data_IF_905360759286
#
_entry.id   IF_905360759286
#
_cell.length_a   1.000
_cell.length_b   1.000
_cell.length_c   1.000
_cell.angle_alpha   90.00
_cell.angle_beta   90.00
_cell.angle_gamma   90.00
#
_symmetry.space_group_name_H-M   'P 1'
#
loop_
_entity.id
_entity.type
_entity.pdbx_description
1 polymer ?
#
# COMPACT_ATOMS: atom_id res chain seq x y z
N UNK A 1 -1.01 59.70 0.12
CA UNK A 1 -1.22 57.98 0.84
C UNK A 1 -1.52 57.47 0.20
N UNK A 2 -0.58 56.08 0.43
CA UNK A 2 -0.80 54.77 -0.01
C UNK A 2 -1.34 54.41 1.33
N UNK A 3 -2.36 53.30 1.00
CA UNK A 3 -3.02 52.62 1.57
C UNK A 3 -2.02 51.40 2.17
N UNK A 4 -1.66 51.07 3.31
CA UNK A 4 -0.79 49.91 3.13
C UNK A 4 -1.75 48.66 3.39
N UNK A 5 -1.72 47.74 2.44
CA UNK A 5 -2.78 46.44 2.74
C UNK A 5 -1.83 46.03 4.13
N UNK A 6 -2.76 45.50 5.18
CA UNK A 6 -2.00 44.82 6.04
C UNK A 6 -1.49 43.26 5.68
N UNK A 7 0.01 43.33 5.33
CA UNK A 7 0.24 41.89 5.26
C UNK A 7 0.20 41.47 6.07
N UNK A 8 -0.69 39.94 6.28
CA UNK A 8 -0.75 39.28 7.42
C UNK A 8 0.72 38.62 7.63
N UNK A 9 0.68 38.45 9.43
CA UNK A 9 1.91 38.00 9.64
C UNK A 9 1.92 36.37 8.51
N UNK A 10 3.36 35.96 8.33
CA UNK A 10 3.34 34.64 7.55
C UNK A 10 3.30 33.61 8.94
N UNK A 11 3.31 33.97 10.31
CA UNK A 11 3.47 32.59 10.90
C UNK A 11 1.71 32.37 11.36
N UNK A 12 0.70 33.72 11.13
CA UNK A 12 -0.71 33.70 11.44
C UNK A 12 -1.22 33.03 10.11
N UNK A 13 -0.96 33.35 9.23
CA UNK A 13 -1.41 32.25 7.65
C UNK A 13 -0.77 30.94 7.90
N UNK A 14 0.35 30.52 8.27
CA UNK A 14 0.68 29.43 8.46
C UNK A 14 -0.16 28.47 9.55
N UNK A 15 -0.23 28.86 10.55
CA UNK A 15 -1.14 28.59 11.68
C UNK A 15 -2.99 27.93 11.17
N UNK A 16 -3.46 29.06 10.38
CA UNK A 16 -4.46 28.90 9.55
C UNK A 16 -4.49 28.18 8.95
N UNK A 17 -3.70 27.86 7.97
CA UNK A 17 -2.91 26.40 7.18
C UNK A 17 -2.88 25.88 7.91
N UNK A 18 -2.58 24.83 8.54
CA UNK A 18 -2.23 23.66 9.73
C UNK A 18 -3.92 23.74 10.20
N UNK A 19 -5.03 24.74 10.33
CA UNK A 19 -6.01 24.49 11.17
C UNK A 19 -6.64 23.40 9.79
N UNK A 20 -6.75 24.66 8.65
CA UNK A 20 -7.64 24.09 7.52
C UNK A 20 -7.04 22.56 7.07
N UNK A 21 -5.98 22.14 7.15
CA UNK A 21 -5.49 20.89 6.77
C UNK A 21 -6.23 19.71 7.53
N UNK A 22 -6.11 20.38 9.20
CA UNK A 22 -6.58 19.55 10.10
C UNK A 22 -7.83 19.22 10.08
N UNK A 23 -8.57 20.22 9.87
CA UNK A 23 -10.25 20.20 9.70
C UNK A 23 -10.57 19.05 8.47
N UNK A 24 -9.86 19.16 7.53
CA UNK A 24 -9.62 18.62 5.98
C UNK A 24 -9.71 17.20 6.08
N UNK A 25 -8.77 16.65 7.66
CA UNK A 25 -8.68 15.07 7.69
C UNK A 25 -9.83 14.60 8.46
N UNK A 26 -9.94 15.67 9.29
CA UNK A 26 -11.39 14.89 10.34
C UNK A 26 -12.64 14.87 9.22
N UNK A 27 -12.93 15.63 8.37
CA UNK A 27 -13.83 15.41 7.17
C UNK A 27 -13.54 13.99 6.68
N UNK A 28 -12.22 14.06 6.14
CA UNK A 28 -12.02 12.93 5.49
C UNK A 28 -12.24 11.00 6.48
N UNK A 29 -11.52 11.15 7.32
CA UNK A 29 -12.24 10.47 8.72
C UNK A 29 -13.35 9.87 8.43
N UNK A 30 -14.31 11.02 9.00
CA UNK A 30 -15.50 11.00 9.16
C UNK A 30 -16.82 10.02 7.89
N UNK A 31 -15.62 10.70 6.43
CA UNK A 31 -16.52 10.09 5.16
C UNK A 31 -16.25 8.44 5.52
N UNK A 32 -15.22 8.39 5.62
CA UNK A 32 -14.67 6.79 5.72
C UNK A 32 -15.41 6.03 6.95
N UNK A 33 -15.48 6.37 7.84
CA UNK A 33 -16.32 5.96 8.88
C UNK A 33 -18.10 5.55 8.36
N UNK A 34 -18.23 6.53 7.44
CA UNK A 34 -19.52 6.72 6.71
C UNK A 34 -19.53 5.22 5.78
N UNK A 35 -18.50 5.42 5.00
CA UNK A 35 -17.67 3.92 3.96
C UNK A 35 -18.26 2.96 4.73
N UNK A 36 -17.35 3.07 5.78
CA UNK A 36 -17.43 1.72 6.78
C UNK A 36 -18.49 1.22 6.91
N UNK A 37 -19.67 1.76 7.17
CA UNK A 37 -20.61 1.26 8.26
C UNK A 37 -22.25 1.22 6.90
N UNK A 38 -21.86 1.80 5.53
CA UNK A 38 -22.81 1.55 4.52
C UNK A 38 -22.29 0.13 4.03
N UNK A 39 -20.44 0.10 3.80
CA UNK A 39 -20.20 -1.00 3.76
C UNK A 39 -20.25 -2.36 4.48
N UNK A 40 -20.74 -2.58 5.79
CA UNK A 40 -20.66 -3.14 7.00
C UNK A 40 -22.29 -3.40 6.78
N UNK A 41 -23.64 -2.64 6.37
CA UNK A 41 -24.56 -3.46 5.50
C UNK A 41 -24.66 -4.74 4.68
N UNK A 42 -23.39 -4.83 3.93
CA UNK A 42 -23.17 -5.77 2.82
C UNK A 42 -22.84 -6.77 3.54
N UNK A 43 -23.51 -7.22 5.28
CA UNK A 43 -22.97 -8.29 5.46
C UNK A 43 -22.11 -9.47 4.90
N UNK A 44 -23.22 -10.01 4.20
CA UNK A 44 -23.61 -11.54 3.42
C UNK A 44 -22.86 -11.71 2.54
N UNK A 45 -22.29 -10.36 1.37
CA UNK A 45 -21.24 -10.29 0.19
C UNK A 45 -19.69 -10.34 0.90
N UNK A 46 -19.03 -11.76 0.43
CA UNK A 46 -17.33 -11.39 0.36
C UNK A 46 -16.76 -10.52 -0.99
N UNK A 47 -17.42 -9.74 -2.30
CA UNK A 47 -17.67 -9.26 -2.82
C UNK A 47 -18.33 -7.69 -2.95
N UNK A 48 -18.24 -6.47 -3.44
CA UNK A 48 -18.50 -5.38 -3.55
C UNK A 48 -19.06 -5.09 -5.07
N UNK A 49 -20.34 -5.13 -5.36
CA UNK A 49 -20.98 -5.06 -6.65
C UNK A 49 -20.50 -3.19 -7.19
N UNK A 50 -20.07 -3.98 -8.38
CA UNK A 50 -19.80 -2.40 -8.85
C UNK A 50 -20.92 -1.32 -9.04
N UNK A 51 -22.08 -1.72 -9.49
CA UNK A 51 -23.54 -0.54 -9.03
C UNK A 51 -23.36 -0.36 -7.83
N UNK A 52 -22.88 -0.45 -6.37
CA UNK A 52 -22.75 -0.21 -5.40
C UNK A 52 -21.95 0.99 -5.02
N UNK A 53 -20.44 1.09 -5.92
CA UNK A 53 -19.47 2.23 -5.18
C UNK A 53 -19.92 3.25 -5.12
N UNK A 54 -20.49 4.15 -5.81
CA UNK A 54 -21.41 5.56 -5.65
C UNK A 54 -22.04 5.44 -4.14
N UNK A 55 -22.98 4.37 -3.90
CA UNK A 55 -22.98 4.35 -2.52
C UNK A 55 -21.91 4.17 -1.56
N UNK A 56 -21.36 3.78 -1.90
CA UNK A 56 -19.77 3.31 -0.88
C UNK A 56 -19.07 5.07 -1.23
N UNK A 57 -19.49 5.52 -2.03
CA UNK A 57 -18.08 6.62 -2.19
C UNK A 57 -16.70 6.22 -2.81
N UNK A 58 -16.85 5.49 -3.27
CA UNK A 58 -15.74 5.03 -3.86
C UNK A 58 -15.50 4.83 -5.30
N UNK A 59 -14.18 5.03 -5.88
CA UNK A 59 -14.00 4.81 -7.43
C UNK A 59 -13.08 4.07 -7.69
N UNK A 60 -13.45 4.06 -8.91
CA UNK A 60 -12.49 2.61 -9.24
C UNK A 60 -11.88 3.42 -10.22
N UNK A 61 -10.17 3.37 -10.73
CA UNK A 61 -9.44 4.14 -11.31
C UNK A 61 -8.88 3.34 -12.25
N UNK A 62 -8.03 3.81 -13.07
CA UNK A 62 -7.23 2.80 -14.42
C UNK A 62 -6.70 1.40 -13.30
N UNK A 63 -6.61 0.90 -14.15
CA UNK A 63 -5.36 -0.88 -13.50
C UNK A 63 -4.38 -0.28 -13.15
N UNK A 64 -4.02 -0.69 -12.04
CA UNK A 64 -2.58 -0.42 -11.43
C UNK A 64 -1.42 -1.74 -12.42
N UNK A 65 -0.93 -0.84 -13.22
CA UNK A 65 -0.04 -1.64 -14.05
C UNK A 65 1.12 -1.88 -13.70
N UNK A 66 1.41 -3.07 -13.09
CA UNK A 66 2.25 -3.78 -12.24
C UNK A 66 3.50 -4.46 -13.13
N UNK A 67 3.77 -4.44 -14.07
CA UNK A 67 4.34 -5.00 -15.18
C UNK A 67 5.62 -3.81 -15.76
N UNK A 68 4.93 -2.62 -16.07
CA UNK A 68 5.63 -1.24 -16.77
C UNK A 68 5.62 -0.58 -15.74
N UNK A 69 6.65 -0.43 -14.58
CA UNK A 69 7.06 0.50 -13.55
C UNK A 69 7.79 1.08 -13.96
N UNK A 70 8.52 1.43 -15.02
CA UNK A 70 9.56 1.88 -16.06
C UNK A 70 8.94 2.82 -16.77
N UNK A 71 7.75 3.37 -17.36
CA UNK A 71 7.18 4.00 -17.96
C UNK A 71 6.41 4.92 -16.93
N UNK A 72 7.49 5.92 -16.90
CA UNK A 72 7.30 7.88 -15.96
C UNK A 72 6.31 8.68 -16.66
N UNK A 73 5.75 8.58 -17.84
CA UNK A 73 4.39 9.05 -18.62
C UNK A 73 3.11 10.23 -17.50
N UNK A 74 3.55 11.07 -17.27
CA UNK A 74 2.71 11.32 -15.85
C UNK A 74 1.24 11.73 -16.58
N UNK A 75 0.31 11.09 -16.60
CA UNK A 75 -1.22 10.98 -16.90
C UNK A 75 -1.40 11.43 -15.55
N UNK A 76 -2.47 12.57 -15.43
CA UNK A 76 -3.23 13.27 -14.25
C UNK A 76 -3.64 11.96 -13.58
N UNK A 77 -4.02 10.98 -14.33
CA UNK A 77 -4.73 9.63 -13.80
C UNK A 77 -4.11 7.95 -13.11
N UNK A 78 -2.55 8.42 -13.86
CA UNK A 78 -1.97 7.47 -13.23
C UNK A 78 -0.46 8.02 -12.52
N UNK A 79 -1.01 8.78 -11.02
CA UNK A 79 -0.22 8.95 -9.60
C UNK A 79 -0.01 7.35 -9.17
N UNK A 80 1.45 7.48 -9.57
CA UNK A 80 2.22 6.18 -8.95
C UNK A 80 2.56 6.48 -7.78
N UNK A 81 1.86 5.64 -6.76
CA UNK A 81 2.57 6.27 -5.16
C UNK A 81 3.25 5.35 -4.72
N UNK A 82 3.51 3.90 -5.49
CA UNK A 82 4.50 2.67 -5.53
C UNK A 82 5.01 2.41 -6.53
N UNK A 83 6.69 1.78 -5.99
CA UNK A 83 7.35 1.28 -7.23
C UNK A 83 7.73 0.29 -6.90
N UNK A 84 7.92 -1.38 -7.15
CA UNK A 84 8.34 -2.44 -6.77
C UNK A 84 9.99 -1.92 -6.81
N UNK A 85 10.62 -2.72 -6.23
CA UNK A 85 12.27 -3.18 -5.64
C UNK A 85 13.08 -3.38 -6.74
N UNK A 86 14.00 -2.91 -7.22
CA UNK A 86 14.44 -2.96 -8.30
C UNK A 86 15.54 -4.25 -8.36
N UNK A 87 15.48 -5.16 -7.08
CA UNK A 87 16.20 -6.35 -7.32
C UNK A 87 16.41 -7.33 -8.54
N UNK A 88 17.93 -7.28 -8.96
CA UNK A 88 17.92 -8.44 -10.10
C UNK A 88 17.32 -9.71 -10.02
N UNK A 89 16.81 -10.06 -10.91
CA UNK A 89 16.21 -11.72 -10.82
C UNK A 89 16.93 -12.85 -10.29
N UNK A 90 18.40 -12.45 -10.93
CA UNK A 90 19.22 -13.47 -10.45
C UNK A 90 19.84 -13.28 -9.03
N UNK A 91 19.94 -12.31 -8.43
CA UNK A 91 20.23 -12.11 -7.10
C UNK A 91 19.04 -12.59 -6.53
N UNK A 92 17.71 -11.98 -6.44
CA UNK A 92 16.78 -13.07 -5.94
C UNK A 92 16.63 -14.78 -5.88
N UNK A 93 17.14 -14.96 -6.96
CA UNK A 93 17.16 -16.42 -7.00
C UNK A 93 18.51 -16.88 -6.59
N UNK A 94 19.69 -15.97 -6.17
CA UNK A 94 20.83 -16.63 -5.66
C UNK A 94 20.79 -16.31 -4.16
N UNK A 95 20.07 -15.24 -3.92
CA UNK A 95 19.63 -15.11 -2.33
C UNK A 95 18.88 -16.20 -1.59
N UNK A 96 17.85 -16.74 -2.13
CA UNK A 96 16.79 -17.50 -2.13
C UNK A 96 17.07 -18.93 -2.04
N UNK A 97 18.18 -19.64 -2.34
CA UNK A 97 18.56 -20.65 -2.09
C UNK A 97 18.40 -21.69 -1.34
N UNK A 98 18.95 -20.92 0.28
CA UNK A 98 18.53 -21.75 1.73
C UNK A 98 16.71 -21.77 2.41
N UNK A 99 15.89 -21.24 1.18
CA UNK A 99 14.77 -21.66 1.75
C UNK A 99 13.71 -21.78 0.54
N UNK A 100 14.17 -22.83 -0.34
CA UNK A 100 13.37 -23.00 -1.27
C UNK A 100 12.18 -23.85 -1.25
N UNK A 101 12.46 -24.70 -0.46
CA UNK A 101 11.37 -26.09 0.45
C UNK A 101 10.41 -25.46 1.24
N UNK A 102 10.17 -23.95 1.61
CA UNK A 102 9.22 -23.73 2.02
C UNK A 102 8.24 -23.01 0.78
N UNK A 103 8.58 -23.42 -0.41
CA UNK A 103 7.50 -22.95 -1.57
C UNK A 103 6.84 -24.17 -1.58
N UNK A 104 5.67 -24.61 -0.89
CA UNK A 104 5.33 -26.26 -1.05
C UNK A 104 4.55 -26.34 -1.75
N UNK A 105 4.62 -27.11 -2.45
CA UNK A 105 3.49 -27.69 -3.81
C UNK A 105 2.50 -28.07 -3.14
N UNK A 106 1.15 -27.24 -3.80
CA UNK A 106 0.07 -27.33 -3.53
C UNK A 106 -1.04 -28.55 -3.62
N UNK A 107 -0.43 -28.74 -5.48
CA UNK A 107 -1.31 -29.63 -6.30
C UNK A 107 -1.88 -30.68 -5.46
N UNK A 108 -1.58 -31.34 -4.72
CA UNK A 108 -1.82 -32.50 -4.12
C UNK A 108 -2.58 -32.36 -2.76
N UNK A 109 -3.22 -30.85 -2.39
CA UNK A 109 -3.33 -30.50 -1.40
C UNK A 109 -5.27 -30.30 -1.58
N UNK A 110 -5.96 -31.17 -1.12
CA UNK A 110 -7.64 -30.38 -1.55
C UNK A 110 -7.99 -29.18 -1.25
N UNK A 111 -7.95 -28.00 -1.78
CA UNK A 111 -8.09 -27.04 -1.63
C UNK A 111 -9.31 -26.52 -0.96
N UNK A 112 -10.03 -27.32 -1.13
CA UNK A 112 -12.02 -27.00 -0.25
C UNK A 112 -11.55 -28.12 0.83
N UNK A 113 -10.66 -28.73 1.63
CA UNK A 113 -10.78 -29.78 2.30
C UNK A 113 -9.85 -28.99 3.97
N UNK A 114 -9.03 -27.97 3.65
CA UNK A 114 -7.91 -27.11 4.41
C UNK A 114 -8.71 -26.13 5.29
N UNK A 115 -8.39 -25.47 6.18
CA UNK A 115 -9.24 -23.97 6.80
C UNK A 115 -8.99 -23.14 5.54
N UNK A 116 -9.70 -22.22 5.28
CA UNK A 116 -10.03 -21.80 4.25
C UNK A 116 -8.86 -20.54 3.72
N UNK A 117 -7.97 -19.96 4.86
CA UNK A 117 -6.65 -19.54 4.60
C UNK A 117 -5.68 -20.17 4.23
N UNK A 118 -5.89 -21.86 4.57
CA UNK A 118 -4.62 -22.41 4.80
C UNK A 118 -3.25 -22.01 3.73
N UNK A 119 -3.75 -21.98 2.18
CA UNK A 119 -2.77 -22.13 1.34
C UNK A 119 -2.29 -20.23 1.64
N UNK A 120 -3.39 -19.55 1.33
CA UNK A 120 -2.72 -18.14 1.52
C UNK A 120 -1.83 -17.60 2.45
N UNK A 121 -1.93 -18.31 3.75
CA UNK A 121 -1.03 -18.07 5.19
C UNK A 121 -0.06 -18.90 4.52
N UNK A 122 0.42 -20.21 3.92
CA UNK A 122 1.60 -21.18 3.58
C UNK A 122 1.94 -20.18 2.93
N UNK A 123 1.75 -19.79 1.44
CA UNK A 123 2.48 -18.90 0.63
C UNK A 123 2.92 -17.12 1.37
N UNK A 124 1.82 -16.74 2.10
CA UNK A 124 2.80 -15.58 3.01
C UNK A 124 3.90 -15.54 3.87
N UNK A 125 3.83 -16.95 4.07
CA UNK A 125 5.30 -16.99 5.51
C UNK A 125 6.83 -17.36 3.98
N UNK A 126 6.30 -17.77 3.12
CA UNK A 126 7.55 -18.05 2.17
C UNK A 126 7.90 -16.53 1.97
N UNK A 127 6.66 -15.24 1.70
CA UNK A 127 6.81 -13.92 1.38
C UNK A 127 7.77 -13.69 2.40
N UNK A 128 7.14 -13.79 3.39
CA UNK A 128 7.02 -13.15 5.01
C UNK A 128 9.20 -13.83 4.97
N UNK A 129 9.50 -15.03 4.74
CA UNK A 129 11.03 -15.65 4.89
C UNK A 129 11.62 -15.33 4.11
N UNK A 130 11.28 -14.52 2.70
CA UNK A 130 12.20 -13.85 1.87
C UNK A 130 12.66 -12.45 1.88
N UNK A 131 11.26 -11.90 2.69
CA UNK A 131 11.51 -10.13 2.53
C UNK A 131 12.70 -10.56 3.87
N UNK A 132 12.42 -11.22 4.83
CA UNK A 132 13.36 -11.28 6.17
C UNK A 132 15.11 -11.30 5.79
N UNK A 133 14.96 -12.27 4.48
CA UNK A 133 16.38 -12.54 4.01
C UNK A 133 16.95 -11.48 3.30
N UNK A 134 16.05 -10.76 2.95
CA UNK A 134 16.00 -9.72 1.66
C UNK A 134 16.57 -8.09 2.32
N UNK A 135 16.97 -8.17 3.70
CA UNK A 135 17.11 -7.30 4.98
C UNK A 135 18.04 -6.22 3.60
N UNK A 136 17.25 -5.82 3.19
CA UNK A 136 17.76 -4.22 3.57
C UNK A 136 16.31 -3.66 2.42
N UNK A 137 15.62 -4.06 3.34
CA UNK A 137 13.93 -3.07 2.96
C UNK A 137 14.40 -1.88 3.85
N UNK A 138 14.41 -0.71 3.24
CA UNK A 138 15.17 0.56 3.47
C UNK A 138 14.89 0.47 5.04
N UNK A 139 16.01 0.58 5.42
CA UNK A 139 15.10 0.97 7.44
C UNK A 139 14.59 2.22 7.96
N UNK A 140 14.97 2.91 6.19
CA UNK A 140 14.92 4.66 6.71
C UNK A 140 13.54 4.59 6.49
N UNK A 141 12.44 3.67 5.97
CA UNK A 141 11.28 3.97 5.22
C UNK A 141 10.10 3.09 5.71
N UNK A 142 10.93 1.71 6.38
CA UNK A 142 9.21 1.22 6.73
C UNK A 142 9.54 0.76 7.86
N UNK A 143 8.41 0.67 8.76
CA UNK A 143 8.15 -0.29 10.00
C UNK A 143 7.22 -0.99 10.03
N UNK A 144 7.96 -2.12 10.04
CA UNK A 144 7.41 -3.52 9.35
C UNK A 144 6.68 -4.68 10.85
N UNK A 145 5.13 -4.36 10.32
CA UNK A 145 4.90 -5.29 11.71
C UNK A 145 3.99 -6.68 11.06
N UNK A 146 5.07 -7.65 11.57
CA UNK A 146 4.59 -9.13 11.00
C UNK A 146 3.71 -9.72 11.51
N UNK A 147 2.91 -9.62 13.00
CA UNK A 147 2.36 -10.35 13.54
C UNK A 147 1.06 -9.62 13.87
N UNK A 148 -0.19 -9.94 14.11
CA UNK A 148 -1.48 -9.23 14.67
C UNK A 148 -1.53 -8.27 16.06
N UNK A 149 -0.72 -9.07 16.98
CA UNK A 149 -0.45 -8.98 18.55
C UNK A 149 0.26 -7.52 18.21
N UNK A 150 1.80 -8.27 17.58
CA UNK A 150 2.47 -6.79 17.64
C UNK A 150 2.27 -5.53 17.12
N UNK A 151 1.39 -5.77 16.11
CA UNK A 151 0.84 -4.47 15.39
C UNK A 151 -0.09 -4.05 16.16
N UNK A 152 -0.91 -4.43 17.56
CA UNK A 152 -2.06 -4.03 18.04
C UNK A 152 -1.20 -3.46 18.92
N UNK A 153 -0.41 -4.07 19.72
CA UNK A 153 0.47 -3.60 20.83
C UNK A 153 1.26 -2.22 20.56
N UNK A 154 1.66 -2.09 19.73
CA UNK A 154 2.82 -1.18 19.36
C UNK A 154 2.15 -0.24 18.49
N UNK A 155 1.25 -0.07 17.50
CA UNK A 155 0.37 1.04 17.20
C UNK A 155 -0.76 1.10 17.37
N UNK A 156 -1.73 -0.12 17.87
CA UNK A 156 -3.03 0.17 18.26
C UNK A 156 -3.76 0.09 16.66
N UNK A 157 -3.01 -1.03 15.91
CA UNK A 157 -3.55 -0.87 14.19
C UNK A 157 -4.44 -2.99 14.44
N UNK A 158 -5.62 -2.72 14.18
CA UNK A 158 -6.15 -3.93 13.74
C UNK A 158 -6.69 -3.97 12.22
N UNK A 159 -6.03 -4.94 11.43
CA UNK A 159 -6.31 -5.25 9.87
C UNK A 159 -7.69 -5.94 10.07
N UNK A 160 -8.53 -5.77 9.09
CA UNK A 160 -10.36 -6.31 9.12
C UNK A 160 -9.72 -8.07 8.90
N UNK A 161 -10.53 -8.68 9.56
CA UNK A 161 -11.06 -10.28 9.49
C UNK A 161 -12.66 -10.38 9.73
N UNK A 162 -12.89 -11.30 8.83
CA UNK A 162 -13.91 -11.63 8.43
C UNK A 162 -14.67 -13.26 8.33
N UNK A 163 -15.52 -13.74 8.81
CA UNK A 163 -16.33 -14.66 8.22
C UNK A 163 -17.12 -14.73 8.24
N UNK A 164 -18.00 -15.35 6.77
CA UNK A 164 -18.79 -15.29 6.19
C UNK A 164 -19.82 -16.79 6.52
N UNK A 165 -20.65 -17.01 6.77
CA UNK A 165 -21.51 -18.24 7.20
C UNK A 165 -22.72 -18.49 6.49
N UNK A 166 -23.52 -19.83 6.33
CA UNK A 166 -24.65 -19.92 5.50
C UNK A 166 -25.94 -19.22 6.88
N UNK A 167 -26.70 -18.05 6.37
CA UNK A 167 -28.15 -17.58 7.02
C UNK A 167 -28.70 -18.80 7.65
N UNK A 168 -28.87 -20.23 7.04
CA UNK A 168 -29.97 -20.96 7.37
C UNK A 168 -29.11 -21.69 8.62
N UNK A 169 -27.83 -21.43 9.19
CA UNK A 169 -27.17 -22.71 9.87
C UNK A 169 -26.22 -21.79 10.97
N UNK A 170 -26.37 -21.53 11.90
CA UNK A 170 -25.36 -20.74 12.91
C UNK A 170 -23.86 -21.36 13.08
N UNK A 171 -24.35 -22.84 13.06
CA UNK A 171 -23.28 -24.26 13.06
C UNK A 171 -22.79 -24.16 11.92
N UNK A 172 -23.10 -23.98 10.45
CA UNK A 172 -22.28 -24.17 9.00
C UNK A 172 -21.21 -23.95 9.22
N UNK A 173 -20.03 -24.82 8.39
CA UNK A 173 -18.85 -24.20 8.19
C UNK A 173 -19.18 -23.26 7.49
N UNK A 174 -18.07 -22.17 7.68
CA UNK A 174 -17.73 -20.95 7.09
C UNK A 174 -17.83 -21.23 5.64
N UNK A 175 -18.44 -20.46 4.52
CA UNK A 175 -17.66 -20.71 3.09
C UNK A 175 -17.10 -20.09 2.19
N UNK A 176 -16.57 -18.72 3.20
CA UNK A 176 -15.38 -17.54 2.82
C UNK A 176 -15.18 -16.49 3.92
N UNK A 177 -13.79 -16.80 4.18
CA UNK A 177 -13.24 -15.75 4.97
C UNK A 177 -12.10 -15.01 4.59
N UNK A 178 -12.06 -13.71 5.10
CA UNK A 178 -10.77 -12.94 5.31
C UNK A 178 -9.96 -12.28 6.33
N UNK A 179 -9.02 -12.00 6.15
CA UNK A 179 -8.07 -11.75 6.87
C UNK A 179 -7.22 -11.21 7.03
N UNK A 180 -5.77 -9.52 7.82
CA UNK A 180 -4.79 -8.83 7.22
C UNK A 180 -4.36 -10.16 8.37
N UNK A 181 -2.74 -10.07 7.94
CA UNK A 181 -1.58 -10.72 8.31
C UNK A 181 -0.53 -9.62 8.95
N UNK A 182 -0.34 -8.86 8.26
CA UNK A 182 1.40 -8.06 8.19
C UNK A 182 1.09 -6.50 7.67
N UNK A 183 1.37 -5.32 8.42
CA UNK A 183 1.43 -3.93 7.57
C UNK A 183 3.15 -3.55 7.94
N UNK A 184 2.93 -2.61 6.81
CA UNK A 184 4.15 -1.75 6.54
C UNK A 184 3.73 -0.15 6.82
N UNK A 185 4.07 0.09 7.44
CA UNK A 185 3.68 1.83 7.85
C UNK A 185 4.93 2.91 7.70
N UNK A 186 5.20 3.67 6.93
CA UNK A 186 6.42 4.64 6.93
C UNK A 186 6.49 5.11 8.15
N UNK A 187 7.59 4.98 8.55
CA UNK A 187 8.46 5.35 9.43
C UNK A 187 8.03 6.54 10.45
N UNK A 188 8.23 6.94 11.87
CA UNK A 188 8.19 7.53 12.82
C UNK A 188 8.93 8.98 11.98
N UNK A 189 8.41 10.15 12.24
CA UNK A 189 9.21 11.21 11.57
C UNK A 189 9.64 11.47 9.87
N UNK A 190 9.05 10.38 9.18
CA UNK A 190 9.53 10.05 7.43
C UNK A 190 8.52 11.70 6.88
N UNK A 191 8.67 11.64 6.34
CA UNK A 191 8.41 12.42 4.87
C UNK A 191 7.15 11.70 4.45
N UNK A 192 6.99 10.31 4.22
CA UNK A 192 6.10 9.42 3.55
C UNK A 192 4.64 9.37 4.40
N UNK A 193 3.68 9.48 3.62
CA UNK A 193 2.21 9.58 4.09
C UNK A 193 1.91 7.83 3.73
N UNK A 194 2.66 7.13 3.86
CA UNK A 194 2.05 5.61 2.46
C UNK A 194 2.48 4.56 3.47
N UNK A 195 1.76 3.43 3.30
CA UNK A 195 1.29 2.19 4.21
C UNK A 195 1.35 1.33 3.23
N UNK A 196 1.36 -0.18 3.72
CA UNK A 196 0.78 -1.47 2.92
C UNK A 196 0.33 -2.18 3.72
N UNK A 197 -0.60 -3.13 3.37
CA UNK A 197 -0.71 -4.45 3.96
C UNK A 197 -1.14 -5.50 3.46
N UNK A 198 -0.88 -7.05 3.81
CA UNK A 198 -1.57 -7.86 3.07
C UNK A 198 -2.86 -8.34 4.19
N UNK A 199 -3.22 -9.09 3.21
CA UNK A 199 -5.09 -9.47 3.28
C UNK A 199 -4.64 -10.97 3.13
N UNK A 200 -5.29 -11.85 3.36
CA UNK A 200 -5.93 -12.99 2.85
C UNK A 200 -6.62 -13.57 2.57
N UNK A 201 -7.39 -14.11 1.58
CA UNK A 201 -8.71 -13.57 1.14
C UNK A 201 -9.01 -15.22 0.55
N UNK A 202 -10.09 -15.88 0.86
CA UNK A 202 -10.62 -17.59 0.66
C UNK A 202 -11.85 -17.43 -1.21
N UNK A 203 -10.72 -16.55 -1.87
CA UNK A 203 -11.49 -16.17 -2.86
C UNK A 203 -10.42 -16.99 -3.60
N UNK A 204 -11.29 -17.28 -4.78
CA UNK A 204 -10.54 -18.02 -6.11
C UNK A 204 -10.26 -17.19 -7.43
N UNK A 205 -10.24 -17.71 -8.92
CA UNK A 205 -9.51 -16.93 -9.80
C UNK A 205 -10.54 -16.43 -10.44
N UNK A 206 -12.27 -16.30 -10.10
CA UNK A 206 -13.02 -16.01 -10.31
C UNK A 206 -13.98 -14.29 -9.46
N UNK A 207 -12.38 -13.86 -8.93
CA UNK A 207 -12.68 -12.91 -8.34
C UNK A 207 -11.73 -11.83 -9.62
N UNK A 208 -11.25 -12.26 -10.30
CA UNK A 208 -11.15 -11.09 -11.65
C UNK A 208 -12.22 -10.45 -12.04
N UNK A 209 -11.58 -9.20 -11.97
CA UNK A 209 -12.71 -8.22 -12.22
C UNK A 209 -13.59 -7.94 -11.18
N UNK A 210 -13.68 -8.40 -10.25
CA UNK A 210 -14.46 -8.44 -8.70
C UNK A 210 -13.60 -7.73 -8.11
N UNK A 211 -14.55 -6.39 -7.43
CA UNK A 211 -13.97 -5.76 -6.33
C UNK A 211 -13.91 -6.10 -4.61
N UNK A 212 -13.00 -7.21 -4.61
CA UNK A 212 -13.29 -7.61 -3.21
C UNK A 212 -13.50 -6.89 -1.51
N UNK A 213 -14.76 -7.47 -0.73
CA UNK A 213 -14.39 -6.85 0.29
C UNK A 213 -13.11 -6.36 1.24
N UNK A 214 -12.65 -7.93 1.41
CA UNK A 214 -11.18 -7.53 1.83
C UNK A 214 -10.13 -6.36 1.56
N UNK A 215 -10.29 -6.12 0.32
CA UNK A 215 -9.39 -5.10 -0.17
C UNK A 215 -10.20 -4.12 0.11
N UNK A 216 -11.58 -3.16 0.06
CA UNK A 216 -12.37 -2.36 0.40
C UNK A 216 -11.76 -2.52 2.06
N UNK A 217 -12.16 -3.38 2.83
CA UNK A 217 -12.15 -2.77 4.04
C UNK A 217 -10.52 -2.64 4.59
N UNK A 218 -9.82 -3.27 4.16
CA UNK A 218 -8.59 -2.97 4.47
C UNK A 218 -8.27 -1.70 4.26
N UNK A 219 -8.42 -1.12 2.75
CA UNK A 219 -8.19 0.56 2.53
C UNK A 219 -8.81 1.33 3.31
N UNK A 220 -10.06 1.10 3.91
CA UNK A 220 -10.73 1.85 4.48
C UNK A 220 -10.31 2.05 5.76
N UNK A 221 -9.82 1.16 6.13
CA UNK A 221 -9.03 0.57 7.91
C UNK A 221 -7.38 1.24 7.56
N UNK A 222 -6.65 0.90 6.84
CA UNK A 222 -5.59 1.51 6.54
C UNK A 222 -5.69 3.13 6.48
N UNK A 223 -6.52 4.07 5.82
CA UNK A 223 -6.88 5.13 5.59
C UNK A 223 -7.27 6.26 6.75
N UNK A 224 -8.17 5.34 8.20
CA UNK A 224 -8.51 5.67 9.02
C UNK A 224 -7.41 5.81 9.68
N UNK A 225 -6.26 5.08 9.53
CA UNK A 225 -5.88 4.50 10.44
C UNK A 225 -4.52 5.96 10.27
N UNK A 226 -4.05 6.02 8.96
CA UNK A 226 -3.47 7.22 8.46
C UNK A 226 -3.65 8.75 8.73
N UNK A 227 -5.23 8.62 9.16
CA UNK A 227 -5.85 9.70 9.65
C UNK A 227 -5.78 10.03 11.17
N UNK A 228 -5.82 9.35 11.58
CA UNK A 228 -5.92 9.06 13.47
C UNK A 228 -5.25 10.44 14.12
N UNK A 229 -4.20 10.66 13.61
CA UNK A 229 -2.75 11.46 15.02
C UNK A 229 -3.05 12.77 13.98
N UNK A 230 -3.40 12.99 12.86
CA UNK A 230 -2.76 13.98 12.35
C UNK A 230 -1.36 14.06 11.74
N UNK A 231 -0.61 13.14 11.77
CA UNK A 231 0.85 12.53 11.76
C UNK A 231 1.61 13.18 10.39
N UNK A 232 0.47 13.43 9.38
CA UNK A 232 0.42 13.72 7.78
C UNK A 232 -0.06 14.77 7.54
N UNK A 233 -0.62 15.81 8.34
CA UNK A 233 -1.18 17.01 8.14
C UNK A 233 -0.82 17.73 6.88
N UNK A 234 0.59 17.70 6.91
CA UNK A 234 0.84 18.21 5.49
C UNK A 234 1.12 17.35 4.04
N UNK A 235 0.62 16.14 3.85
CA UNK A 235 0.26 14.88 2.83
C UNK A 235 -1.13 15.51 2.45
N UNK A 236 -1.36 16.13 1.70
CA UNK A 236 -3.14 15.56 0.74
C UNK A 236 -3.06 14.14 0.23
N UNK A 237 -2.35 13.62 -0.24
CA UNK A 237 -2.61 12.12 -0.22
C UNK A 237 -2.01 11.03 0.67
N UNK A 238 -2.72 10.12 1.37
CA UNK A 238 -1.92 9.10 1.73
C UNK A 238 -2.48 8.04 1.29
N UNK A 239 -1.17 7.28 0.24
CA UNK A 239 -1.68 5.81 -0.36
C UNK A 239 -1.46 4.82 0.50
N UNK A 240 -2.64 3.69 -0.02
CA UNK A 240 -1.46 2.55 0.64
C UNK A 240 -1.94 1.59 -0.74
N UNK A 241 -1.18 0.50 -0.10
CA UNK A 241 -1.12 -0.47 -1.20
C UNK A 241 -1.23 -2.08 -0.65
N UNK A 242 -2.90 -2.25 -1.12
CA UNK A 242 -2.93 -3.55 -0.50
C UNK A 242 -2.51 -4.52 -1.42
N UNK A 243 -1.95 -5.63 -0.55
CA UNK A 243 -1.66 -6.64 -1.27
C UNK A 243 -2.84 -7.68 -0.65
N UNK A 244 -3.03 -8.55 -1.14
CA UNK A 244 -4.12 -9.47 -1.50
C UNK A 244 -4.07 -11.34 -1.83
N UNK A 245 -3.52 -12.45 -1.57
CA UNK A 245 -2.95 -13.72 -1.53
C UNK A 245 -4.78 -14.28 -1.93
N UNK A 246 -4.79 -14.61 -2.47
CA UNK A 246 -5.77 -15.52 -2.57
C UNK A 246 -6.24 -17.15 -3.01
N UNK A 247 -7.08 -17.90 -2.84
CA UNK A 247 -7.09 -19.30 -2.21
C UNK A 247 -6.15 -20.21 -3.67
N UNK A 248 -7.30 -19.64 -4.61
CA UNK A 248 -6.28 -20.52 -6.13
C UNK A 248 -4.92 -20.00 -6.37
N UNK A 249 -4.49 -19.76 -5.75
CA UNK A 249 -2.80 -19.45 -5.79
C UNK A 249 -2.05 -18.35 -6.78
N UNK A 250 -3.18 -17.51 -6.67
CA UNK A 250 -3.34 -16.11 -7.23
C UNK A 250 -2.99 -15.03 -6.02
N UNK A 251 -2.53 -13.43 -6.53
CA UNK A 251 -2.82 -12.12 -5.81
C UNK A 251 -2.60 -11.22 -6.32
N UNK A 252 -3.08 -10.16 -5.80
CA UNK A 252 -3.17 -9.52 -6.35
C UNK A 252 -2.58 -7.83 -5.54
N UNK A 253 -2.89 -7.05 -6.31
CA UNK A 253 -2.29 -5.60 -5.78
C UNK A 253 -3.29 -4.78 -5.79
N UNK A 254 -3.72 -4.28 -4.71
CA UNK A 254 -4.58 -2.71 -4.77
C UNK A 254 -4.18 -1.31 -3.91
N UNK A 255 -4.00 -0.46 -5.19
CA UNK A 255 -3.36 0.84 -4.68
C UNK A 255 -4.45 1.47 -4.51
N UNK A 256 -4.86 1.99 -2.58
CA UNK A 256 -5.70 2.78 -3.00
C UNK A 256 -5.54 4.44 -2.13
N UNK A 257 -6.09 5.25 -2.18
CA UNK A 257 -6.12 6.55 -1.67
C UNK A 257 -7.54 7.30 -1.79
N UNK A 258 -7.35 8.50 -0.24
CA UNK A 258 -8.49 8.73 -0.25
C UNK A 258 -8.50 10.34 -1.50
N UNK A 259 -9.20 10.60 -2.35
CA UNK A 259 -9.44 11.91 -3.01
C UNK A 259 -10.44 12.83 -2.12
N UNK A 260 -9.57 13.56 -1.54
CA UNK A 260 -10.20 14.82 -0.87
C UNK A 260 -11.33 15.80 -1.93
N UNK A 261 -10.69 16.08 -3.21
CA UNK A 261 -11.43 16.48 -4.14
C UNK A 261 -12.67 16.43 -4.83
N UNK A 262 -12.25 14.87 -4.62
CA UNK A 262 -13.67 14.00 -5.30
C UNK A 262 -14.23 13.43 -4.00
N UNK A 263 -14.24 13.47 -2.79
CA UNK A 263 -14.43 13.15 -1.33
C UNK A 263 -14.88 11.57 -1.57
N UNK A 264 -13.88 11.15 -2.44
CA UNK A 264 -14.30 9.49 -2.79
C UNK A 264 -12.56 8.82 -2.43
N UNK A 265 -12.92 7.35 -1.89
CA UNK A 265 -11.81 6.59 -1.65
C UNK A 265 -11.74 5.92 -3.21
N UNK A 266 -10.32 5.90 -3.74
CA UNK A 266 -10.48 5.65 -5.27
C UNK A 266 -9.15 4.55 -5.28
N UNK A 267 -9.95 3.26 -6.06
CA UNK A 267 -9.14 2.00 -5.49
C UNK A 267 -8.66 1.75 -6.97
N UNK A 268 -7.54 0.93 -7.25
CA UNK A 268 -6.82 0.48 -8.83
C UNK A 268 -6.17 -0.59 -8.20
N UNK A 269 -6.79 -1.79 -8.73
CA UNK A 269 -6.34 -2.97 -8.85
C UNK A 269 -5.91 -3.31 -9.49
N UNK A 270 -4.27 -4.54 -9.96
CA UNK A 270 -3.68 -4.60 -10.75
C UNK A 270 -4.16 -6.11 -10.97
N UNK A 271 -3.72 -6.66 -12.92
CA UNK A 271 -4.07 -8.01 -13.04
C UNK A 271 -3.83 -9.18 -11.98
N UNK A 272 -4.55 -10.31 -12.07
CA UNK A 272 -3.91 -11.59 -11.20
C UNK A 272 -2.70 -11.74 -11.40
N UNK A 273 -1.72 -11.90 -10.39
CA UNK A 273 -0.66 -12.89 -10.28
C UNK A 273 -0.69 -13.95 -10.01
N UNK A 274 0.12 -15.03 -10.50
CA UNK A 274 0.00 -15.97 -10.67
C UNK A 274 0.80 -16.86 -9.92
N UNK A 275 0.82 -17.38 -8.30
CA UNK A 275 1.73 -17.94 -7.92
C UNK A 275 1.20 -19.15 -7.63
N UNK A 276 0.79 -20.30 -8.71
CA UNK A 276 1.12 -21.72 -9.15
C UNK A 276 2.07 -22.11 -9.41
N UNK A 277 2.48 -23.69 -9.09
CA UNK A 277 3.81 -23.84 -9.80
C UNK A 277 4.50 -24.69 -8.98
N UNK A 278 4.98 -25.51 -9.57
CA UNK A 278 6.18 -26.19 -8.17
C UNK A 278 7.06 -25.60 -7.85
N UNK A 279 7.98 -24.45 -8.61
CA UNK A 279 8.99 -23.54 -7.72
C UNK A 279 7.96 -21.66 -8.09
N UNK A 280 8.43 -21.10 -7.07
CA UNK A 280 8.43 -19.46 -7.79
C UNK A 280 8.57 -18.77 -9.10
N UNK A 281 7.70 -18.69 -9.65
CA UNK A 281 7.77 -18.40 -10.78
C UNK A 281 7.83 -16.86 -10.99
N UNK A 282 7.85 -16.01 -11.97
CA UNK A 282 7.82 -14.75 -12.18
C UNK A 282 7.17 -13.81 -11.71
N UNK A 283 5.77 -14.21 -11.40
CA UNK A 283 4.41 -13.26 -10.96
C UNK A 283 4.96 -13.55 -8.83
N UNK A 284 5.42 -14.27 -8.70
CA UNK A 284 5.70 -14.71 -7.18
C UNK A 284 7.25 -13.64 -6.91
N UNK A 285 8.02 -13.66 -7.61
CA UNK A 285 8.98 -12.19 -7.83
C UNK A 285 8.98 -11.17 -7.90
N UNK A 286 7.52 -11.11 -8.59
CA UNK A 286 7.19 -9.41 -8.98
C UNK A 286 6.69 -8.97 -7.91
N UNK A 287 5.84 -10.21 -7.35
CA UNK A 287 4.74 -9.52 -6.25
C UNK A 287 6.05 -9.32 -4.97
N UNK A 288 7.16 -10.41 -4.30
CA UNK A 288 8.31 -10.25 -3.44
C UNK A 288 8.29 -8.44 -3.53
N UNK A 289 8.62 -8.18 -4.67
CA UNK A 289 9.45 -6.65 -5.21
C UNK A 289 8.12 -5.63 -4.60
N UNK A 290 7.08 -5.68 -5.29
CA UNK A 290 6.38 -5.40 -4.84
C UNK A 290 5.76 -5.15 -3.44
N UNK A 291 5.67 -6.04 -2.53
CA UNK A 291 5.35 -6.47 -0.58
C UNK A 291 7.28 -5.47 -0.44
N UNK A 292 7.85 -5.34 -0.86
CA UNK A 292 9.16 -4.49 -0.38
C UNK A 292 9.11 -2.84 -1.29
N UNK A 293 7.92 -2.42 -1.89
CA UNK A 293 7.92 -1.39 -2.76
C UNK A 293 8.60 -0.29 -2.18
N UNK A 294 8.62 0.81 -2.76
CA UNK A 294 9.48 2.04 -2.00
C UNK A 294 8.39 2.92 -2.73
N UNK A 295 8.03 4.29 -1.41
CA UNK A 295 7.42 5.46 -1.41
C UNK A 295 7.34 6.25 -2.78
N UNK A 296 6.60 6.22 -3.28
CA UNK A 296 6.64 7.79 -4.41
C UNK A 296 5.54 8.48 -4.91
N UNK A 297 5.86 9.37 -5.33
CA UNK A 297 4.45 10.07 -6.25
C UNK A 297 4.79 11.40 -5.06
N UNK A 298 4.35 12.52 -5.34
CA UNK A 298 3.82 14.06 -4.33
C UNK A 298 2.60 13.78 -4.04
N UNK A 299 3.11 13.46 -2.07
CA UNK A 299 1.69 13.39 -1.30
C UNK A 299 1.89 14.93 -0.52
N UNK A 300 3.08 15.40 -0.85
CA UNK A 300 3.13 16.57 0.64
C UNK A 300 2.48 17.98 -0.32
N UNK A 301 1.58 18.53 0.48
CA UNK A 301 1.05 20.04 -0.12
C UNK A 301 2.03 20.86 -0.66
N UNK A 302 2.38 21.49 -2.08
CA UNK A 302 3.38 22.81 -1.73
C UNK A 302 4.07 23.30 -1.02
N UNK A 303 5.09 23.44 -0.55
CA UNK A 303 5.28 24.56 0.11
C UNK A 303 5.39 25.90 -0.24
N UNK A 304 4.52 26.54 0.43
CA UNK A 304 4.20 28.27 -0.13
C UNK A 304 5.72 28.46 -0.58
N UNK A 305 5.93 29.28 -1.40
CA UNK A 305 7.00 30.06 -1.71
C UNK A 305 7.09 30.90 -0.92
N UNK A 306 7.99 31.06 -0.56
CA UNK A 306 8.86 32.15 0.30
C UNK A 306 9.49 32.86 -1.00
N UNK A 307 8.81 33.86 -0.67
CA UNK A 307 9.15 34.82 -2.27
C UNK A 307 10.30 35.55 -1.72
N UNK A 308 11.66 35.01 -2.54
CA UNK A 308 12.49 35.50 -2.72
C UNK A 308 12.81 36.27 -4.01
N UNK A 309 12.06 37.63 -3.94
CA UNK A 309 12.26 38.70 -4.36
C UNK A 309 13.12 39.15 -4.67
N UNK A 310 14.23 38.51 -5.49
CA UNK A 310 16.06 39.23 -5.00
C UNK A 310 16.12 38.84 -6.41
N UNK A 311 15.76 39.34 -8.01
CA UNK A 311 15.87 39.65 -8.89
C UNK A 311 17.85 39.42 -9.11
N UNK A 312 18.48 38.78 -9.97
CA UNK A 312 19.39 39.00 -11.15
C UNK A 312 19.87 37.65 -11.84
N UNK A 313 19.89 38.20 -13.15
CA UNK A 313 20.27 37.39 -14.19
C UNK A 313 21.48 36.45 -14.47
N UNK A 314 21.67 35.34 -15.10
CA UNK A 314 22.35 35.12 -15.95
C UNK A 314 23.99 34.96 -15.09
N UNK A 315 24.57 33.34 -15.41
CA UNK A 315 25.39 33.04 -15.86
C UNK A 315 25.46 31.62 -15.78
N UNK A 316 25.58 30.90 -16.83
CA UNK A 316 25.99 29.55 -17.76
C UNK A 316 26.90 28.60 -16.73
N UNK A 317 26.59 27.00 -16.74
CA UNK A 317 26.97 26.11 -16.84
C UNK A 317 28.24 25.33 -15.30
N UNK A 318 27.83 24.19 -15.64
CA UNK A 318 28.68 23.23 -15.45
C UNK A 318 28.16 21.83 -15.06
N UNK A 319 28.40 20.79 -15.41
CA UNK A 319 27.74 19.16 -15.17
C UNK A 319 28.64 19.00 -14.08
N UNK A 320 28.44 18.28 -13.02
CA UNK A 320 29.24 17.48 -11.77
C UNK A 320 29.97 16.42 -12.60
N UNK A 321 31.41 16.59 -12.58
CA UNK A 321 32.43 15.60 -12.75
C UNK A 321 32.23 14.22 -11.62
N UNK A 322 32.21 13.37 -11.83
CA UNK A 322 32.77 12.31 -11.05
C UNK A 322 34.17 11.98 -10.84
N UNK A 323 34.37 11.83 -9.29
CA UNK A 323 35.54 11.84 -8.80
C UNK A 323 35.53 10.89 -8.86
N UNK A 324 36.71 9.32 -9.39
CA UNK A 324 37.17 8.21 -9.32
C UNK A 324 38.44 8.33 -8.01
N UNK A 325 37.68 7.79 -7.29
CA UNK A 325 39.01 7.46 -6.21
C UNK A 325 39.18 6.45 -6.71
N UNK A 326 40.79 6.46 -7.49
CA UNK A 326 41.70 5.60 -7.77
C UNK A 326 42.57 5.93 -6.14
N UNK A 327 42.78 4.75 -5.33
CA UNK A 327 44.20 4.60 -4.58
C UNK A 327 44.49 2.90 -3.69
N UNK A 328 44.97 2.36 -5.36
CA UNK A 328 46.10 1.63 -4.85
C UNK A 328 46.97 1.44 -4.25
N UNK A 329 47.17 0.69 -3.21
CA UNK A 329 48.74 0.24 -2.36
C UNK A 329 48.25 -0.39 -1.44
N UNK A 330 48.21 -1.95 -2.21
CA UNK A 330 49.79 -2.69 -1.50
C UNK A 330 50.03 -2.58 0.27
N UNK A 331 49.78 -3.95 0.43
CA UNK A 331 50.77 -4.50 1.91
C UNK A 331 50.81 -6.22 1.53
N UNK A 332 51.89 -6.24 0.54
CA UNK A 332 52.52 -8.29 0.78
C UNK A 332 53.52 -8.40 2.30
N UNK A 333 52.91 -9.22 2.77
CA UNK A 333 53.85 -9.74 4.05
C UNK A 333 53.71 -11.22 4.43
#
# INVERSE_FOLDING_TARGET
MPCCVPGGCPAEAAASEKIRRATLEAMQREKLSETQNTLDQFHTLPTVDKSKLDDLSISYGPMLDVDDWSVTSPTEYQSKYFIPFDWPQDWLEYISWSVDWQWVKMDHRDLYSSSHLQFQYLRSRWFRARLCQLDDLDPEVWDVYTESMEMMDAVNLRLPRREFKPKARPDAHTYYEYGGQWAYLAKAGSDKSHAACLMLDSGGKDADGLLLRSEVDAAICMSQFQLRDGRFTDHHTKPILVITILREQVARLTQAHFDGKKNRLILRQSRLLDLSGEDAGDDAWLLLRWMASTPVGQTEYPKGTESVDGYCDEKTSVAPSMRVSDSFRCCSS
#
